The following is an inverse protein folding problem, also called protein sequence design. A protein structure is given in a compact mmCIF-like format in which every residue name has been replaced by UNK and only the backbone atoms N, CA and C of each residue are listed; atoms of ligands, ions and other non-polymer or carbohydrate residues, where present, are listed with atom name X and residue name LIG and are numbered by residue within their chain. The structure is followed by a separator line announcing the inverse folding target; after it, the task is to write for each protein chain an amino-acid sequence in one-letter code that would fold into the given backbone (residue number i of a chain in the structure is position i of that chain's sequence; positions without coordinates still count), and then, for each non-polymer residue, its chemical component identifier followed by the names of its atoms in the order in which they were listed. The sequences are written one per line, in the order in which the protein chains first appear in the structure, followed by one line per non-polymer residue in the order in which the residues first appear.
data_IF_782583127577
#
_entry.id   IF_782583127577
#
_cell.length_a   1.000
_cell.length_b   1.000
_cell.length_c   1.000
_cell.angle_alpha   90.00
_cell.angle_beta   90.00
_cell.angle_gamma   90.00
#
_symmetry.space_group_name_H-M   'P 1'
#
loop_
_entity.id
_entity.type
_entity.pdbx_description
1 polymer ?
#
# COMPACT_ATOMS: atom_id res chain seq x y z
N UNK A 1 -4.71 -8.17 4.76
CA UNK A 1 -4.83 -8.45 3.68
C UNK A 1 -6.64 -7.48 3.06
N UNK A 2 -7.35 -8.43 3.59
CA UNK A 2 -8.57 -7.71 3.45
C UNK A 2 -8.62 -6.18 3.92
N UNK A 3 -8.10 -5.73 4.80
CA UNK A 3 -8.69 -4.19 4.71
C UNK A 3 -7.34 -3.11 4.00
N UNK A 4 -6.17 -4.02 3.50
CA UNK A 4 -5.84 -3.45 2.93
C UNK A 4 -6.24 -3.15 1.33
N UNK A 5 -6.92 -4.12 1.21
CA UNK A 5 -7.69 -4.14 -0.16
C UNK A 5 -8.89 -3.32 -0.21
N UNK A 6 -9.69 -3.83 0.27
CA UNK A 6 -10.30 -2.92 0.80
C UNK A 6 -10.01 -0.80 0.91
N UNK A 7 -9.08 -0.88 1.74
CA UNK A 7 -8.61 0.77 1.43
C UNK A 7 -7.89 1.25 -0.55
N UNK A 8 -7.56 0.23 -0.54
CA UNK A 8 -7.38 0.51 -2.28
C UNK A 8 -8.45 0.15 -3.20
N UNK A 9 -9.11 -0.20 -2.96
CA UNK A 9 -10.66 -0.98 -3.96
C UNK A 9 -11.33 0.68 -3.30
N UNK A 10 -10.97 1.12 -2.56
CA UNK A 10 -11.95 2.78 -1.78
C UNK A 10 -10.82 3.85 -2.80
N UNK A 11 -9.42 3.71 -2.68
CA UNK A 11 -8.81 4.78 -3.67
C UNK A 11 -9.46 4.75 -5.46
N UNK A 12 -9.28 3.35 -5.57
CA UNK A 12 -9.38 3.18 -7.41
C UNK A 12 -10.33 1.99 -7.37
N UNK A 13 -11.88 1.95 -7.66
CA UNK A 13 -12.66 1.15 -7.83
C UNK A 13 -12.80 0.65 -8.97
N UNK A 14 -11.89 0.98 -9.87
CA UNK A 14 -11.56 0.44 -11.72
C UNK A 14 -10.60 -0.38 -11.74
N UNK A 15 -9.88 -0.53 -10.57
CA UNK A 15 -8.33 -1.60 -10.78
C UNK A 15 -8.74 -2.79 -9.77
N UNK A 16 -8.16 -3.70 -10.56
CA UNK A 16 -8.45 -5.27 -9.94
C UNK A 16 -7.04 -5.32 -9.26
N UNK A 17 -6.82 -4.65 -7.74
CA UNK A 17 -5.65 -4.72 -6.90
C UNK A 17 -5.10 -5.99 -6.64
N UNK A 18 -5.68 -7.06 -6.66
CA UNK A 18 -5.66 -8.62 -6.72
C UNK A 18 -4.89 -9.27 -7.55
N UNK A 19 -4.52 -8.77 -8.91
CA UNK A 19 -3.62 -9.15 -9.93
C UNK A 19 -2.88 -8.07 -10.76
N UNK A 20 -3.34 -6.81 -10.10
CA UNK A 20 -2.24 -5.27 -10.51
C UNK A 20 -0.49 -5.50 -10.07
N UNK A 21 0.42 -5.48 -10.83
CA UNK A 21 1.44 -5.75 -10.16
C UNK A 21 2.36 -4.41 -10.85
N UNK A 22 1.89 -3.26 -11.41
CA UNK A 22 2.68 -2.61 -12.00
C UNK A 22 1.82 -0.85 -11.35
N UNK A 23 1.91 -1.37 -9.85
CA UNK A 23 0.55 0.07 -9.08
C UNK A 23 1.10 1.32 -9.57
N UNK A 24 3.20 1.37 -9.06
CA UNK A 24 3.43 3.08 -9.30
C UNK A 24 4.06 3.17 -10.92
N UNK A 25 4.92 1.52 -11.29
CA UNK A 25 5.44 1.85 -12.73
C UNK A 25 4.41 1.50 -13.77
N UNK A 26 3.16 1.43 -13.88
CA UNK A 26 2.05 1.89 -14.43
C UNK A 26 1.18 3.28 -14.34
N UNK A 27 1.66 3.53 -13.26
CA UNK A 27 1.08 5.12 -12.78
C UNK A 27 -0.23 4.82 -12.63
N UNK A 28 -0.84 3.69 -11.71
CA UNK A 28 -1.98 3.44 -11.50
C UNK A 28 -2.34 4.54 -10.08
N UNK A 29 -1.17 4.12 -8.98
CA UNK A 29 -1.03 5.10 -7.93
C UNK A 29 -0.61 5.87 -8.44
N UNK A 30 -0.78 7.59 -8.11
CA UNK A 30 -0.21 8.35 -8.18
C UNK A 30 0.77 9.01 -7.00
N UNK A 31 1.31 10.74 -6.98
CA UNK A 31 1.92 10.21 -5.75
C UNK A 31 0.81 10.84 -4.52
N UNK A 32 -0.35 11.62 -4.95
CA UNK A 32 -1.49 11.58 -4.00
C UNK A 32 -2.20 10.54 -3.67
N UNK A 33 -2.19 9.46 -4.14
CA UNK A 33 -2.86 8.51 -4.25
C UNK A 33 -1.71 7.47 -3.02
N UNK A 34 -0.61 7.59 -3.13
CA UNK A 34 0.19 6.87 -2.66
C UNK A 34 0.50 7.64 -0.84
N UNK A 35 0.41 8.61 -0.99
CA UNK A 35 0.73 9.63 0.20
C UNK A 35 -1.33 9.14 1.45
N UNK A 36 -2.05 9.51 0.73
CA UNK A 36 -3.58 9.17 1.36
C UNK A 36 -3.39 7.02 1.46
N UNK A 37 -3.11 6.63 1.44
CA UNK A 37 -2.20 5.17 1.12
C UNK A 37 -1.99 4.69 2.36
N UNK A 38 -0.69 5.62 2.15
CA UNK A 38 -0.13 5.65 3.23
C UNK A 38 -0.39 6.09 4.86
N UNK A 39 -1.29 7.12 4.90
CA UNK A 39 -2.06 7.73 5.65
C UNK A 39 -3.01 6.46 6.51
N UNK A 40 -3.67 6.45 5.57
CA UNK A 40 -5.11 4.53 5.69
C UNK A 40 -4.21 3.55 6.50
N UNK A 41 -3.22 3.59 5.73
CA UNK A 41 -2.81 2.35 6.48
C UNK A 41 -1.86 2.04 7.59
N UNK A 42 -1.16 3.69 7.93
CA UNK A 42 -0.59 3.77 9.12
C UNK A 42 -1.62 3.98 9.90
N UNK A 43 -2.94 4.23 10.02
CA UNK A 43 -3.69 4.51 10.73
C UNK A 43 -5.08 3.06 11.08
N UNK A 44 -4.58 2.29 10.42
CA UNK A 44 -5.76 1.15 10.16
C UNK A 44 -4.82 -0.14 11.32
N UNK A 45 -3.73 -0.50 10.65
CA UNK A 45 -2.50 -1.05 11.05
C UNK A 45 -1.89 -0.57 12.13
N UNK A 46 -1.82 0.74 12.98
CA UNK A 46 -0.74 1.21 13.54
C UNK A 46 0.43 0.84 13.17
N UNK A 47 0.87 1.09 12.28
CA UNK A 47 2.18 1.14 11.52
C UNK A 47 2.79 2.46 11.28
N UNK A 48 4.06 2.79 11.07
CA UNK A 48 4.93 3.71 10.70
C UNK A 48 5.33 3.45 9.24
N UNK A 49 4.69 3.70 8.25
CA UNK A 49 5.83 3.90 6.61
C UNK A 49 6.00 5.25 6.60
N UNK A 50 7.53 5.06 6.41
CA UNK A 50 7.98 6.66 5.95
C UNK A 50 7.86 6.19 4.72
N UNK A 51 9.03 7.36 4.15
CA UNK A 51 9.66 8.12 2.56
C UNK A 51 10.12 7.42 1.95
N UNK A 52 11.03 6.63 2.98
CA UNK A 52 12.28 5.96 2.38
C UNK A 52 11.83 4.66 1.95
N UNK A 53 10.76 3.90 2.11
CA UNK A 53 9.55 2.80 1.75
C UNK A 53 8.96 3.06 0.65
N UNK A 54 8.87 4.05 0.43
CA UNK A 54 8.28 4.45 -1.45
C UNK A 54 9.26 4.35 -2.18
N UNK A 55 9.29 2.62 -2.92
CA UNK A 55 9.99 1.92 -3.77
C UNK A 55 8.80 1.12 -4.61
N UNK A 56 9.18 1.25 -5.68
CA UNK A 56 8.13 0.37 -6.54
C UNK A 56 8.69 -1.38 -6.29
N UNK A 57 9.02 -2.13 -5.47
CA UNK A 57 9.27 -3.04 -4.86
C UNK A 57 8.59 -3.71 -3.65
N UNK A 58 7.80 -2.37 -3.05
CA UNK A 58 7.46 -2.12 -2.00
C UNK A 58 5.72 -1.84 -2.40
N UNK A 59 5.79 -1.07 -3.45
CA UNK A 59 4.14 -0.50 -3.83
C UNK A 59 3.90 -1.13 -4.78
N UNK A 60 4.58 -1.41 -6.04
CA UNK A 60 3.73 -2.17 -6.97
C UNK A 60 2.76 -3.22 -7.02
N UNK A 61 2.12 -3.48 -5.93
CA UNK A 61 1.60 -4.24 -5.86
C UNK A 61 1.04 -4.52 -4.45
N UNK A 62 -0.46 -4.80 -4.31
CA UNK A 62 -1.11 -5.02 -2.90
C UNK A 62 -0.06 -6.02 -2.24
N UNK A 63 0.15 -7.38 -2.51
CA UNK A 63 0.88 -8.08 -1.96
C UNK A 63 2.29 -7.37 -1.66
N UNK A 64 3.24 -6.46 -2.23
CA UNK A 64 4.59 -5.89 -1.45
C UNK A 64 3.68 -5.27 -0.61
N UNK A 65 3.19 -3.98 -0.61
CA UNK A 65 2.28 -3.49 0.07
C UNK A 65 2.10 -4.03 2.07
N UNK A 66 1.36 -5.30 1.38
CA UNK A 66 0.95 -6.07 2.51
C UNK A 66 2.52 -6.76 3.65
N UNK A 67 3.38 -7.18 2.70
CA UNK A 67 4.57 -7.55 3.00
C UNK A 67 5.11 -6.58 3.68
N UNK A 68 5.46 -5.18 3.11
CA UNK A 68 5.92 -3.99 3.93
C UNK A 68 4.98 -3.71 5.61
N UNK A 69 3.55 -3.61 5.18
CA UNK A 69 2.68 -3.77 6.69
C UNK A 69 3.37 -4.75 7.70
N UNK A 70 3.35 -5.90 7.12
CA UNK A 70 3.37 -7.12 7.92
C UNK A 70 4.91 -7.09 8.44
N UNK A 71 6.22 -6.40 8.00
CA UNK A 71 7.57 -6.15 8.67
C UNK A 71 7.78 -4.83 9.41
N UNK A 72 6.46 -3.80 9.34
CA UNK A 72 6.12 -2.72 10.37
C UNK A 72 5.70 -3.10 10.96
N UNK A 73 4.78 -4.78 11.58
CA UNK A 73 4.11 -5.10 12.66
C UNK A 73 5.04 -5.91 13.78
N UNK A 74 5.71 -6.50 12.75
CA UNK A 74 6.87 -7.17 13.62
C UNK A 74 7.76 -6.52 14.16
N UNK A 75 8.10 -5.48 13.53
CA UNK A 75 9.32 -4.76 14.43
C UNK A 75 8.82 -3.76 15.62
N UNK A 76 7.46 -3.97 16.11
CA UNK A 76 6.65 -3.19 17.17
C UNK A 76 7.04 -4.16 18.39
N UNK A 77 7.35 -5.24 18.48
CA UNK A 77 7.14 -6.42 19.27
C UNK A 77 8.74 -6.36 20.25
#
# INVERSE_FOLDING_TARGET
MNELLEILEDLHPEVDFKTATDLVDGGILDSFDIVSLISEINETFDVTIGAAELTPENFNSAEAIYALIKEKLDDED
#
